data_IF_812193770219
#
_entry.id   IF_812193770219
#
_cell.length_a   1.000
_cell.length_b   1.000
_cell.length_c   1.000
_cell.angle_alpha   90.00
_cell.angle_beta   90.00
_cell.angle_gamma   90.00
#
_symmetry.space_group_name_H-M   'P 1'
#
loop_
_entity.id
_entity.type
_entity.pdbx_description
1 polymer ?
#
# COMPACT_ATOMS: atom_id res chain seq x y z
N UNK A 1 17.63 -1.12 30.70
CA UNK A 1 16.95 -1.53 29.79
C UNK A 1 18.03 -2.22 28.86
N UNK A 2 17.05 -3.09 28.40
CA UNK A 2 18.04 -4.14 26.79
C UNK A 2 17.53 -3.00 25.91
N UNK A 3 19.07 -3.16 25.25
CA UNK A 3 18.80 -2.02 23.90
C UNK A 3 18.60 -2.94 22.91
N UNK A 4 16.90 -2.35 22.63
CA UNK A 4 16.46 -3.06 21.63
C UNK A 4 16.69 -2.77 20.38
N UNK A 5 17.40 -3.54 19.03
CA UNK A 5 17.88 -3.08 18.17
C UNK A 5 16.30 -2.57 17.08
N UNK A 6 17.07 -1.85 16.60
CA UNK A 6 15.96 -1.16 15.95
C UNK A 6 14.79 -2.19 15.03
N UNK A 7 15.52 -3.19 14.24
CA UNK A 7 14.57 -3.91 13.85
C UNK A 7 13.77 -4.51 14.62
N UNK A 8 14.10 -5.23 15.77
CA UNK A 8 13.36 -6.16 17.03
C UNK A 8 11.88 -4.61 17.43
N UNK A 9 12.63 -3.59 17.80
CA UNK A 9 11.47 -2.69 18.00
C UNK A 9 9.99 -2.70 16.68
N UNK A 10 10.67 -2.41 15.52
CA UNK A 10 9.39 -2.12 14.22
C UNK A 10 9.29 -3.27 14.41
N UNK A 11 9.56 -4.35 14.76
CA UNK A 11 8.75 -6.54 14.49
C UNK A 11 7.92 -6.22 15.37
N UNK A 12 8.15 -5.81 17.03
CA UNK A 12 7.21 -5.81 18.09
C UNK A 12 6.24 -4.80 17.60
N UNK A 13 6.56 -3.15 17.55
CA UNK A 13 5.59 -2.69 16.44
C UNK A 13 4.42 -3.13 15.51
N UNK A 14 4.52 -4.19 14.80
CA UNK A 14 3.79 -4.78 13.74
C UNK A 14 2.85 -5.49 14.74
N UNK A 15 3.73 -6.81 15.62
CA UNK A 15 2.99 -7.67 15.77
C UNK A 15 2.07 -7.37 17.15
N UNK A 16 2.47 -6.29 18.08
CA UNK A 16 1.77 -5.57 18.77
C UNK A 16 0.62 -4.62 18.63
N UNK A 17 0.68 -3.65 18.17
CA UNK A 17 -0.41 -2.90 17.89
C UNK A 17 -1.91 -3.54 17.30
N UNK A 18 -3.05 -2.98 17.74
CA UNK A 18 -4.54 -3.82 17.47
C UNK A 18 -5.08 -2.61 16.94
N UNK A 19 -6.47 -3.05 16.83
CA UNK A 19 -7.75 -2.09 16.04
C UNK A 19 -7.73 -0.67 16.86
N UNK A 20 -7.75 -1.35 18.24
CA UNK A 20 -8.28 -0.15 19.10
C UNK A 20 -7.74 0.63 19.14
N UNK A 21 -6.20 0.77 19.40
CA UNK A 21 -5.12 1.36 19.41
C UNK A 21 -4.92 2.60 18.25
N UNK A 22 -5.83 2.31 17.57
CA UNK A 22 -5.72 3.71 16.24
C UNK A 22 -6.77 4.76 16.74
N UNK A 23 -6.16 5.62 16.68
CA UNK A 23 -7.13 7.00 17.14
C UNK A 23 -8.15 7.06 15.46
N UNK A 24 -9.50 7.39 16.18
CA UNK A 24 -10.79 7.24 15.47
C UNK A 24 -10.46 8.69 14.07
N UNK A 25 -9.61 9.37 14.49
CA UNK A 25 -9.24 10.49 13.43
C UNK A 25 -8.18 9.76 12.61
N UNK A 26 -7.17 9.12 12.46
CA UNK A 26 -6.27 8.33 11.71
C UNK A 26 -7.10 7.35 10.88
N UNK A 27 -8.18 6.88 11.47
CA UNK A 27 -9.29 5.61 10.79
C UNK A 27 -10.07 6.66 9.60
N UNK A 28 -10.48 7.63 9.79
CA UNK A 28 -10.63 8.53 8.73
C UNK A 28 -9.83 9.23 7.91
N UNK A 29 -8.84 9.62 8.27
CA UNK A 29 -7.55 9.70 7.43
C UNK A 29 -6.82 8.74 6.52
N UNK A 30 -6.70 7.24 6.79
CA UNK A 30 -7.06 5.90 5.73
C UNK A 30 -7.66 5.98 4.60
N UNK A 31 -8.69 6.30 5.39
CA UNK A 31 -10.09 6.23 4.30
C UNK A 31 -10.22 7.23 3.11
N UNK A 32 -9.55 8.34 3.58
CA UNK A 32 -9.18 9.42 2.21
C UNK A 32 -8.00 8.79 1.93
N UNK A 33 -6.87 8.46 2.04
CA UNK A 33 -6.08 7.90 1.28
C UNK A 33 -6.73 7.02 0.45
N UNK A 34 -7.13 5.52 1.33
CA UNK A 34 -7.45 4.35 0.64
C UNK A 34 -8.42 5.04 -0.90
N UNK A 35 -9.20 5.82 -0.81
CA UNK A 35 -9.96 6.47 -1.43
C UNK A 35 -9.13 7.78 -2.68
N UNK A 36 -8.56 7.95 -2.60
CA UNK A 36 -7.15 8.30 -3.22
C UNK A 36 -6.75 7.56 -3.92
N UNK A 37 -5.90 6.77 -3.49
CA UNK A 37 -5.25 5.22 -3.87
C UNK A 37 -6.09 4.44 -5.19
N UNK A 38 -7.40 4.27 -4.86
CA UNK A 38 -8.58 3.58 -5.54
C UNK A 38 -8.63 4.65 -6.56
N UNK A 39 -8.15 5.82 -6.39
CA UNK A 39 -8.96 6.76 -7.85
C UNK A 39 -7.52 6.93 -8.71
N UNK A 40 -6.86 6.89 -8.18
CA UNK A 40 -5.54 7.24 -8.90
C UNK A 40 -4.64 5.82 -9.66
N UNK A 41 -5.60 4.52 -8.61
CA UNK A 41 -5.46 3.08 -9.63
C UNK A 41 -5.97 2.93 -10.32
N UNK A 42 -7.59 3.38 -10.58
CA UNK A 42 -8.32 3.16 -11.38
C UNK A 42 -7.67 4.12 -12.68
N UNK A 43 -7.73 5.16 -12.71
CA UNK A 43 -6.56 5.99 -13.52
C UNK A 43 -5.49 5.02 -14.32
N UNK A 44 -4.41 4.61 -13.74
CA UNK A 44 -3.24 4.35 -14.38
C UNK A 44 -3.60 2.63 -14.74
N UNK A 45 -4.56 2.28 -14.40
CA UNK A 45 -5.29 1.13 -14.80
C UNK A 45 -5.61 0.82 -16.24
N UNK A 46 -5.53 2.36 -16.61
CA UNK A 46 -6.24 2.47 -18.01
C UNK A 46 -4.87 3.58 -18.62
N UNK A 47 -3.63 3.53 -18.34
CA UNK A 47 -2.53 4.16 -18.64
C UNK A 47 -1.46 3.24 -19.46
N UNK A 48 -0.41 3.90 -19.87
CA UNK A 48 0.51 2.80 -20.49
C UNK A 48 1.03 1.91 -19.69
N UNK A 49 1.82 2.71 -18.56
CA UNK A 49 2.54 1.19 -17.36
C UNK A 49 0.98 0.73 -17.32
N UNK A 50 0.31 0.51 -16.85
CA UNK A 50 -1.37 -0.02 -16.05
C UNK A 50 -1.85 -1.16 -17.17
N UNK A 51 -1.51 -0.59 -18.85
CA UNK A 51 -1.24 -1.76 -19.56
C UNK A 51 -0.86 -2.61 -19.88
N UNK A 52 1.33 -2.40 -19.81
CA UNK A 52 2.20 -3.20 -19.77
C UNK A 52 2.05 -3.65 -18.86
N UNK A 53 1.71 -3.51 -16.86
CA UNK A 53 1.79 -4.25 -16.28
C UNK A 53 1.43 -5.23 -16.11
N UNK A 54 -0.39 -5.11 -16.31
CA UNK A 54 -1.14 -5.99 -16.64
C UNK A 54 -0.97 -7.48 -17.80
N UNK A 55 -0.44 -7.14 -18.89
CA UNK A 55 0.02 -7.37 -20.44
C UNK A 55 1.16 -8.59 -19.85
N UNK A 56 2.06 -8.01 -18.77
CA UNK A 56 3.06 -8.73 -18.16
C UNK A 56 2.61 -10.26 -17.35
N UNK A 57 1.73 -9.87 -16.51
CA UNK A 57 1.07 -10.90 -16.00
C UNK A 57 0.34 -11.48 -17.07
N UNK A 58 0.00 -11.65 -17.74
CA UNK A 58 -0.94 -12.30 -18.58
C UNK A 58 -0.23 -13.31 -19.42
N UNK A 59 1.03 -12.61 -19.49
CA UNK A 59 2.19 -13.22 -20.85
C UNK A 59 2.75 -14.16 -19.97
N UNK A 60 2.97 -14.10 -18.78
CA UNK A 60 3.44 -15.36 -17.62
C UNK A 60 2.57 -16.24 -17.56
N UNK A 61 1.25 -16.68 -17.96
CA UNK A 61 0.11 -17.34 -18.03
C UNK A 61 -0.49 -17.21 -16.16
N UNK A 62 -0.29 -16.36 -15.58
CA UNK A 62 -0.61 -16.56 -14.27
C UNK A 62 -2.01 -15.55 -14.54
N UNK A 63 -2.89 -16.13 -14.68
CA UNK A 63 -4.06 -15.74 -14.89
C UNK A 63 -5.37 -15.91 -13.98
N UNK A 64 -5.02 -17.06 -12.78
CA UNK A 64 -6.07 -17.34 -11.97
C UNK A 64 -5.03 -17.28 -10.42
N UNK A 65 -6.04 -17.19 -9.93
CA UNK A 65 -5.98 -16.73 -8.39
C UNK A 65 -7.04 -15.81 -7.88
N UNK A 66 -6.95 -15.36 -6.52
CA UNK A 66 -7.97 -15.28 -5.93
C UNK A 66 -7.64 -13.27 -5.64
N UNK A 67 -6.62 -12.57 -6.14
CA UNK A 67 -6.64 -11.25 -6.02
C UNK A 67 -6.83 -10.39 -7.67
N UNK A 68 -7.44 -9.50 -7.32
CA UNK A 68 -8.04 -8.82 -8.59
C UNK A 68 -6.80 -7.49 -8.96
N UNK A 69 -6.80 -7.61 -10.26
CA UNK A 69 -5.78 -6.41 -10.71
C UNK A 69 -6.99 -5.32 -11.31
N UNK A 70 -6.97 -3.68 -10.26
CA UNK A 70 -7.27 -3.13 -10.67
C UNK A 70 -8.32 -2.47 -11.85
N UNK A 71 -9.48 -2.17 -12.53
CA UNK A 71 -9.59 -1.63 -13.75
C UNK A 71 -9.49 -2.74 -14.59
N UNK A 72 -9.95 -4.24 -13.91
CA UNK A 72 -9.73 -5.04 -15.13
C UNK A 72 -10.71 -6.34 -14.62
N UNK A 73 -11.05 -7.12 -15.59
CA UNK A 73 -11.58 -8.60 -15.20
C UNK A 73 -10.73 -9.54 -15.07
N UNK A 74 -8.94 -9.00 -14.62
CA UNK A 74 -7.91 -10.08 -14.68
C UNK A 74 -8.21 -10.29 -12.80
N UNK A 75 -7.77 -12.00 -12.23
CA UNK A 75 -8.05 -12.37 -10.89
C UNK A 75 -6.17 -12.47 -11.19
N UNK A 76 -5.21 -12.93 -10.26
CA UNK A 76 -4.57 -13.25 -10.43
C UNK A 76 -3.78 -13.84 -8.77
N UNK A 77 -2.42 -14.38 -8.88
CA UNK A 77 -1.64 -14.38 -7.44
C UNK A 77 -1.74 -12.98 -6.61
N UNK A 78 -1.76 -12.98 -5.36
CA UNK A 78 -1.53 -11.82 -4.62
C UNK A 78 -0.50 -11.09 -4.73
N UNK A 79 0.65 -11.97 -5.02
CA UNK A 79 2.10 -10.57 -5.23
C UNK A 79 2.23 -10.19 -6.41
N UNK A 80 1.04 -10.30 -7.70
CA UNK A 80 1.29 -10.38 -9.21
C UNK A 80 0.27 -9.19 -9.43
N UNK A 81 -1.02 -9.45 -8.53
CA UNK A 81 -2.17 -8.52 -8.19
C UNK A 81 -1.20 -7.51 -7.83
N UNK A 82 -0.22 -7.46 -6.44
CA UNK A 82 -0.21 -6.17 -5.90
C UNK A 82 1.07 -5.19 -6.67
N UNK A 83 1.60 -5.86 -7.20
CA UNK A 83 2.59 -5.54 -8.72
C UNK A 83 1.98 -4.84 -9.70
N UNK A 84 0.74 -4.93 -10.21
CA UNK A 84 -0.14 -4.46 -10.78
C UNK A 84 -0.81 -3.06 -10.80
N UNK A 85 -1.30 -3.31 -9.63
CA UNK A 85 -1.70 -2.43 -8.61
C UNK A 85 -1.08 -1.19 -8.05
N UNK A 86 0.49 -1.59 -7.87
CA UNK A 86 1.08 -0.56 -7.55
C UNK A 86 1.52 0.69 -8.57
N UNK A 87 1.83 -0.12 -9.70
CA UNK A 87 1.90 0.14 -10.65
C UNK A 87 1.14 1.49 -11.43
N UNK A 88 -0.09 0.94 -11.18
CA UNK A 88 -1.28 1.25 -11.63
C UNK A 88 -1.76 2.71 -10.60
N UNK A 89 -1.29 2.67 -9.05
CA UNK A 89 -1.53 3.94 -8.17
C UNK A 89 -0.58 4.75 -8.63
N UNK A 90 0.87 4.92 -9.18
CA UNK A 90 1.61 5.41 -9.40
C UNK A 90 2.11 5.52 -10.52
N UNK A 91 1.05 5.41 -11.46
CA UNK A 91 1.44 5.69 -12.98
C UNK A 91 1.33 6.74 -13.69
N UNK A 92 0.59 7.44 -12.79
CA UNK A 92 0.74 9.08 -13.98
C UNK A 92 1.35 10.52 -12.49
N UNK A 93 2.30 9.92 -11.34
CA UNK A 93 3.12 10.46 -9.98
C UNK A 93 1.71 11.73 -9.29
N UNK A 94 0.92 10.91 -9.07
CA UNK A 94 -0.18 11.39 -8.54
C UNK A 94 -0.87 11.13 -7.24
N UNK A 95 -0.45 10.29 -6.90
CA UNK A 95 -0.73 9.46 -5.70
C UNK A 95 -0.33 10.54 -4.42
N UNK A 96 -0.57 10.19 -3.08
CA UNK A 96 -0.41 10.44 -2.14
C UNK A 96 1.37 11.12 -1.96
N UNK A 97 1.94 11.57 -0.74
CA UNK A 97 3.06 12.09 -0.65
C UNK A 97 3.20 12.23 0.79
N UNK A 98 4.40 11.86 1.65
CA UNK A 98 4.82 11.81 2.94
C UNK A 98 6.10 13.07 2.59
N UNK A 99 5.51 13.94 3.39
CA UNK A 99 6.80 15.28 3.83
C UNK A 99 7.61 15.17 4.61
N UNK A 100 8.73 15.67 4.71
CA UNK A 100 9.57 15.64 5.84
C UNK A 100 9.46 16.75 6.58
N UNK A 101 9.22 16.18 7.74
CA UNK A 101 8.82 17.54 9.26
C UNK A 101 10.34 17.81 9.67
N UNK A 102 11.84 17.25 9.05
CA UNK A 102 12.84 17.75 9.87
C UNK A 102 14.07 19.07 8.76
N UNK A 103 13.92 20.15 9.31
CA UNK A 103 14.13 21.28 8.66
C UNK A 103 15.55 21.43 7.62
N UNK A 104 16.15 20.11 7.94
CA UNK A 104 17.38 20.23 6.74
C UNK A 104 17.33 19.54 5.62
N UNK A 105 15.97 18.80 5.37
CA UNK A 105 15.75 17.82 4.55
C UNK A 105 15.15 18.68 3.16
N UNK A 106 15.77 19.60 2.28
CA UNK A 106 15.60 20.80 1.45
C UNK A 106 14.82 20.50 0.25
N UNK A 107 14.63 19.11 0.08
CA UNK A 107 13.61 19.06 -1.11
C UNK A 107 11.79 18.48 -0.72
N UNK A 108 12.05 18.34 0.43
CA UNK A 108 10.33 18.24 1.55
C UNK A 108 9.79 16.76 0.97
N UNK A 109 9.80 16.16 -0.19
CA UNK A 109 9.15 14.81 -0.20
C UNK A 109 9.90 13.41 0.49
N UNK A 110 9.85 12.31 0.94
CA UNK A 110 9.89 11.26 1.38
C UNK A 110 9.39 10.05 0.41
N UNK A 111 8.34 9.91 0.45
CA UNK A 111 7.58 8.32 0.12
C UNK A 111 6.08 8.47 -0.86
N UNK A 112 5.69 7.77 -1.15
CA UNK A 112 4.48 7.90 -1.72
C UNK A 112 3.54 6.39 -1.17
N UNK A 113 3.19 7.08 0.24
CA UNK A 113 2.86 5.60 0.98
C UNK A 113 2.11 4.54 0.50
N UNK A 114 0.78 5.30 0.26
CA UNK A 114 -0.22 4.38 -0.12
C UNK A 114 0.41 3.66 -1.52
N UNK A 115 0.71 3.47 -2.54
CA UNK A 115 0.88 2.82 -3.61
C UNK A 115 1.10 1.65 -3.15
N UNK A 116 2.62 0.94 -2.28
CA UNK A 116 2.87 -0.04 -1.54
C UNK A 116 2.04 -0.64 -0.86
N UNK A 117 1.89 -0.16 0.08
CA UNK A 117 0.96 -0.66 1.63
C UNK A 117 -0.72 -1.40 0.38
N UNK A 118 -1.04 -0.35 -0.03
CA UNK A 118 -2.69 -0.27 -0.22
C UNK A 118 -2.61 -1.59 -1.04
N UNK A 119 -1.95 -1.70 -2.05
CA UNK A 119 -1.83 -2.36 -3.15
C UNK A 119 -1.31 -4.10 -2.69
N UNK A 120 -0.50 -3.76 -2.01
CA UNK A 120 -0.14 -5.68 -1.44
C UNK A 120 -1.59 -5.97 -0.03
N UNK A 121 -2.44 -4.88 0.27
CA UNK A 121 -3.00 -4.96 1.33
C UNK A 121 -4.50 -5.51 1.04
N UNK A 122 -4.75 -5.09 -0.27
CA UNK A 122 -5.75 -5.20 -1.47
C UNK A 122 -5.75 -6.83 -1.76
N UNK A 123 -4.67 -6.92 -2.05
CA UNK A 123 -4.42 -8.42 -3.08
C UNK A 123 -4.55 -9.45 -1.47
N UNK A 124 -3.59 -9.39 -0.75
CA UNK A 124 -3.61 -10.24 0.91
C UNK A 124 -5.11 -9.97 1.25
N UNK A 125 -5.67 -9.46 1.36
CA UNK A 125 -7.05 -8.73 2.38
C UNK A 125 -7.93 -9.92 0.82
N UNK A 126 -7.87 -9.90 -0.24
CA UNK A 126 -8.87 -10.23 -1.02
C UNK A 126 -8.67 -12.07 -0.52
N UNK A 127 -7.78 -12.38 -1.24
CA UNK A 127 -7.05 -13.73 -1.00
C UNK A 127 -7.43 -14.36 0.35
N UNK A 128 -7.32 -13.44 1.56
CA UNK A 128 -7.80 -13.87 2.96
C UNK A 128 -9.35 -13.37 3.62
N UNK A 129 -10.34 -13.28 2.49
CA UNK A 129 -11.20 -12.97 3.27
C UNK A 129 -11.41 -12.00 4.26
N UNK A 130 -10.40 -10.98 3.80
CA UNK A 130 -10.04 -9.86 5.56
C UNK A 130 -11.36 -8.98 5.66
N UNK A 131 -11.51 -8.85 7.21
CA UNK A 131 -12.46 -7.54 7.25
C UNK A 131 -11.88 -6.04 6.68
N UNK A 132 -12.81 -5.54 6.67
CA UNK A 132 -12.52 -3.86 6.40
C UNK A 132 -11.45 -3.47 7.57
N UNK A 133 -11.32 -4.32 8.51
CA UNK A 133 -11.14 -4.23 9.90
C UNK A 133 -9.63 -4.33 9.84
N UNK A 134 -9.64 -5.14 9.29
CA UNK A 134 -7.61 -5.65 9.72
C UNK A 134 -7.10 -5.25 8.19
N UNK A 135 -7.72 -5.48 7.36
CA UNK A 135 -7.49 -4.08 5.83
C UNK A 135 -7.05 -2.72 6.24
N UNK A 136 -7.47 -2.46 7.09
CA UNK A 136 -7.57 -0.72 8.18
C UNK A 136 -6.14 -1.09 8.69
N UNK A 137 -6.07 -1.58 9.79
CA UNK A 137 -4.82 -2.04 10.49
C UNK A 137 -3.71 -2.14 9.75
N UNK A 138 -3.72 -3.50 8.64
CA UNK A 138 -2.68 -3.53 7.62
C UNK A 138 -2.26 -2.06 7.37
N UNK A 139 -2.97 -1.62 6.59
CA UNK A 139 -2.61 -0.22 5.92
C UNK A 139 -1.94 0.27 6.73
N UNK A 140 -2.67 0.91 8.19
CA UNK A 140 -2.16 2.01 9.17
C UNK A 140 -0.47 1.38 9.44
N UNK A 141 -0.43 -0.09 9.66
CA UNK A 141 1.18 -0.41 10.32
C UNK A 141 2.10 0.14 9.01
N UNK A 142 1.18 -0.49 8.02
CA UNK A 142 2.24 -0.48 6.45
C UNK A 142 2.72 1.10 6.48
N UNK A 143 2.29 1.87 6.10
CA UNK A 143 1.99 3.26 6.42
C UNK A 143 2.90 3.62 7.45
N UNK A 144 2.80 3.26 8.51
CA UNK A 144 3.81 3.87 9.56
C UNK A 144 5.07 3.79 9.35
N UNK A 145 5.40 2.11 9.09
CA UNK A 145 6.83 1.49 8.88
C UNK A 145 7.06 2.00 7.84
N UNK A 146 6.80 2.49 6.86
CA UNK A 146 6.97 2.62 5.47
C UNK A 146 8.07 4.11 6.01
N UNK A 147 6.97 4.94 6.36
CA UNK A 147 6.94 6.67 6.32
C UNK A 147 8.40 7.00 7.67
N UNK A 148 8.73 5.75 8.66
CA UNK A 148 9.40 5.68 10.00
C UNK A 148 10.70 5.43 9.53
N UNK A 149 10.90 4.35 8.31
CA UNK A 149 12.15 4.07 7.51
C UNK A 149 12.60 5.32 6.45
N UNK A 150 11.51 6.04 5.76
CA UNK A 150 11.79 7.10 5.03
C UNK A 150 12.53 8.32 5.89
N UNK A 151 11.91 8.50 6.94
CA UNK A 151 12.30 9.55 8.15
C UNK A 151 14.07 9.37 8.78
N UNK A 152 14.25 8.11 8.84
CA UNK A 152 15.43 7.74 9.27
C UNK A 152 16.50 8.15 8.97
#
# INVERSE_FOLDING_TARGET
MADHGLTQYVAQFISNTRWNDLPPELLQLGKKSILDGMGVALSGSVSEPGKIATGYVESLSITAGPATVIGSSLKTLPRFAAFANGIAIHADDFDDTQLAAARDRVYGLLTHPTAPVLSTALAIGEAQCASGQDLMLAYHIGVEVECKVAEA
#
